data_IF_387761924059
#
_entry.id   IF_387761924059
#
_cell.length_a   1.000
_cell.length_b   1.000
_cell.length_c   1.000
_cell.angle_alpha   90.00
_cell.angle_beta   90.00
_cell.angle_gamma   90.00
#
_symmetry.space_group_name_H-M   'P 1'
#
loop_
_entity.id
_entity.type
_entity.pdbx_description
1 polymer ?
#
# COMPACT_ATOMS: atom_id res chain seq x y z
N UNK A 1 -22.28 4.16 3.48
CA UNK A 1 -22.45 3.39 2.48
C UNK A 1 -20.75 2.78 1.92
N UNK A 2 -20.94 2.99 0.15
CA UNK A 2 -19.19 2.88 0.05
C UNK A 2 -18.82 4.32 -0.55
N UNK A 3 -17.35 4.73 -0.56
CA UNK A 3 -16.69 5.67 -1.12
C UNK A 3 -15.56 5.37 -1.89
N UNK A 4 -15.53 6.18 -3.14
CA UNK A 4 -14.15 6.16 -4.32
C UNK A 4 -13.72 7.51 -4.46
N UNK A 5 -11.82 7.11 -4.39
CA UNK A 5 -10.84 7.87 -5.23
C UNK A 5 -10.32 7.55 -5.64
N UNK A 6 -9.63 9.07 -6.72
CA UNK A 6 -8.55 8.74 -7.24
C UNK A 6 -7.17 8.87 -6.20
N UNK A 7 -6.29 7.96 -5.62
CA UNK A 7 -4.90 8.39 -5.17
C UNK A 7 -4.21 8.33 -6.40
N UNK A 8 -3.74 9.78 -7.21
CA UNK A 8 -2.56 10.36 -8.13
C UNK A 8 -1.81 9.95 -7.38
N UNK A 9 -0.18 9.73 -7.94
CA UNK A 9 1.09 10.29 -7.37
C UNK A 9 1.24 11.14 -6.64
N UNK A 10 2.01 11.18 -5.18
CA UNK A 10 2.38 12.35 -4.67
C UNK A 10 3.79 12.04 -4.20
N UNK A 11 4.88 12.41 -3.89
CA UNK A 11 5.73 12.08 -3.57
C UNK A 11 6.27 11.65 -1.94
N UNK A 12 5.13 12.25 -1.39
CA UNK A 12 4.87 10.98 0.10
C UNK A 12 4.38 9.46 -0.10
N UNK A 13 4.47 9.04 -1.40
CA UNK A 13 4.06 7.79 -2.05
C UNK A 13 4.61 7.31 -2.67
N UNK A 14 5.79 7.76 -2.96
CA UNK A 14 7.14 7.62 -3.63
C UNK A 14 7.67 6.49 -2.70
N UNK A 15 8.42 5.06 -2.98
CA UNK A 15 9.31 3.74 -2.11
C UNK A 15 9.92 4.25 -1.02
N UNK A 16 10.65 5.36 -1.77
CA UNK A 16 11.80 6.31 -0.82
C UNK A 16 11.20 6.68 0.80
N UNK A 17 9.97 7.60 0.05
CA UNK A 17 9.15 8.10 1.37
C UNK A 17 8.55 7.53 2.59
N UNK A 18 8.21 5.70 2.07
CA UNK A 18 7.27 5.26 2.60
C UNK A 18 8.39 4.92 4.34
N UNK A 19 8.06 5.30 5.43
CA UNK A 19 8.34 5.23 6.71
C UNK A 19 7.40 4.76 7.41
N UNK A 20 6.00 4.21 7.49
CA UNK A 20 5.51 3.59 8.26
C UNK A 20 4.19 2.44 7.21
N UNK A 21 3.25 1.72 8.06
CA UNK A 21 2.28 1.21 7.47
C UNK A 21 1.24 1.55 7.73
N UNK A 22 -0.04 1.25 7.34
CA UNK A 22 -1.53 2.09 8.03
C UNK A 22 -2.19 0.56 8.01
N UNK A 23 -2.91 0.32 8.85
CA UNK A 23 -3.83 -0.78 9.26
C UNK A 23 -5.36 -0.18 9.15
N UNK A 24 -6.57 -0.99 8.37
CA UNK A 24 -8.02 -0.17 8.50
C UNK A 24 -8.36 -1.33 9.47
N UNK A 25 -9.77 -1.19 10.33
CA UNK A 25 -9.80 -2.00 11.29
C UNK A 25 -11.72 -2.64 11.29
N UNK A 26 -12.08 -1.52 10.57
CA UNK A 26 -13.63 -1.86 9.89
C UNK A 26 -13.82 -1.50 8.15
N UNK A 27 -12.83 -1.54 7.55
CA UNK A 27 -12.47 -1.75 6.03
C UNK A 27 -11.69 -2.40 5.47
N UNK A 28 -12.54 -3.33 4.36
CA UNK A 28 -11.43 -4.02 3.48
C UNK A 28 -11.28 -2.67 2.58
N UNK A 29 -9.91 -2.25 1.62
CA UNK A 29 -9.99 -1.82 0.77
C UNK A 29 -9.53 -2.29 -0.80
N UNK A 30 -9.95 -1.37 -1.55
CA UNK A 30 -10.09 -2.20 -2.92
C UNK A 30 -8.86 -1.06 -3.76
N UNK A 31 -8.16 -1.72 -4.10
CA UNK A 31 -6.87 -0.54 -5.02
C UNK A 31 -7.23 -1.32 -6.71
N UNK A 32 -7.24 -0.42 -7.37
CA UNK A 32 -7.46 -0.84 -9.16
C UNK A 32 -6.20 -0.07 -9.71
N UNK A 33 -5.04 -0.30 -10.19
CA UNK A 33 -4.11 0.44 -11.03
C UNK A 33 -4.73 1.14 -12.40
N UNK A 34 -5.01 2.28 -12.87
CA UNK A 34 -5.01 3.12 -13.50
C UNK A 34 -4.20 3.35 -15.01
N UNK A 35 -3.51 4.12 -14.21
CA UNK A 35 -2.38 4.32 -15.07
C UNK A 35 -1.06 4.33 -13.76
N UNK A 36 0.27 4.16 -14.97
CA UNK A 36 1.67 4.45 -14.48
C UNK A 36 1.86 2.90 -13.74
N UNK A 37 3.01 2.97 -12.65
CA UNK A 37 3.68 2.03 -12.12
C UNK A 37 3.47 1.87 -10.54
N UNK A 38 2.88 0.97 -9.71
CA UNK A 38 2.35 0.84 -8.15
C UNK A 38 2.41 -0.44 -7.74
N UNK A 39 3.32 -0.64 -6.83
CA UNK A 39 3.51 -2.23 -6.06
C UNK A 39 2.26 -1.82 -4.54
N UNK A 40 1.60 -2.88 -4.58
CA UNK A 40 0.62 -2.70 -3.40
C UNK A 40 1.84 -3.71 -2.50
N UNK A 41 1.64 -3.15 -1.03
CA UNK A 41 2.33 -3.73 -0.30
C UNK A 41 1.34 -4.44 1.08
N UNK A 42 0.92 -5.53 1.39
CA UNK A 42 0.53 -6.45 2.49
C UNK A 42 1.63 -6.73 3.26
N UNK A 43 1.60 -6.35 4.57
CA UNK A 43 2.69 -7.27 5.66
C UNK A 43 1.62 -7.67 6.89
N UNK A 44 2.56 -8.73 7.30
CA UNK A 44 2.11 -9.77 8.75
C UNK A 44 3.00 -8.75 9.77
N UNK A 45 3.12 -8.44 11.21
CA UNK A 45 3.77 -7.97 12.15
C UNK A 45 3.72 -9.07 13.21
N UNK A 46 5.02 -10.06 13.16
CA UNK A 46 4.90 -11.01 14.36
C UNK A 46 6.38 -10.92 15.03
N UNK A 47 6.26 -10.71 16.00
CA UNK A 47 7.78 -10.63 16.55
C UNK A 47 8.20 -9.71 16.47
N UNK A 48 7.97 -8.72 16.02
CA UNK A 48 8.66 -7.24 15.45
C UNK A 48 9.70 -7.67 14.27
N UNK A 49 8.96 -8.62 13.40
CA UNK A 49 9.19 -8.82 11.73
C UNK A 49 8.21 -8.74 11.26
N UNK A 50 8.51 -7.52 10.39
CA UNK A 50 7.84 -7.58 8.93
C UNK A 50 7.71 -8.58 8.26
N UNK A 51 6.56 -9.28 7.38
CA UNK A 51 6.62 -10.04 6.53
C UNK A 51 6.03 -9.63 5.43
N UNK A 52 6.35 -9.29 4.13
CA UNK A 52 5.84 -8.77 3.31
C UNK A 52 4.80 -9.22 2.32
N UNK A 53 3.91 -9.56 1.67
CA UNK A 53 3.40 -9.93 0.62
C UNK A 53 3.09 -8.79 -0.70
N UNK A 54 4.06 -8.24 -1.64
CA UNK A 54 4.32 -7.58 -2.34
C UNK A 54 3.50 -8.07 -3.88
N UNK A 55 2.56 -6.76 -4.63
CA UNK A 55 2.23 -7.22 -5.76
C UNK A 55 2.66 -5.85 -6.51
N UNK A 56 3.28 -6.36 -7.51
CA UNK A 56 3.13 -5.47 -8.64
C UNK A 56 2.47 -5.49 -9.36
N UNK A 57 1.21 -4.24 -8.96
CA UNK A 57 0.02 -3.85 -9.86
C UNK A 57 0.32 -4.11 -11.35
N UNK A 58 -1.00 -4.60 -12.10
CA UNK A 58 -1.14 -4.57 -12.96
C UNK A 58 -2.36 -4.16 -13.61
N UNK A 59 -2.05 -2.96 -14.55
CA UNK A 59 -3.91 -2.32 -14.87
C UNK A 59 -4.80 -3.04 -14.86
N UNK A 60 -5.77 -2.69 -14.47
CA UNK A 60 -7.14 -3.52 -14.61
C UNK A 60 -7.74 -4.73 -13.96
N UNK A 61 -6.37 -4.91 -13.12
CA UNK A 61 -6.49 -5.66 -11.70
C UNK A 61 -7.12 -5.30 -10.63
N UNK A 62 -8.21 -6.34 -9.81
CA UNK A 62 -8.70 -5.48 -8.68
C UNK A 62 -7.91 -6.52 -7.57
N UNK A 63 -7.54 -5.87 -6.86
CA UNK A 63 -6.43 -5.79 -5.57
C UNK A 63 -7.41 -5.34 -4.20
N UNK A 64 -7.33 -6.68 -3.60
CA UNK A 64 -8.25 -6.55 -1.94
C UNK A 64 -7.35 -6.66 -0.54
N UNK A 65 -6.89 -5.25 -0.23
CA UNK A 65 -6.81 -5.68 1.15
C UNK A 65 -7.42 -5.76 2.51
N UNK A 66 -7.67 -6.75 2.64
CA UNK A 66 -8.84 -7.37 4.12
C UNK A 66 -8.51 -6.30 5.31
N UNK A 67 -9.65 -5.77 5.80
CA UNK A 67 -9.53 -5.19 7.42
C UNK A 67 -8.57 -6.16 7.84
N UNK A 68 -7.45 -5.46 9.21
CA UNK A 68 -6.74 -6.19 9.77
C UNK A 68 -5.43 -6.54 9.35
N UNK A 69 -5.27 -5.91 8.04
CA UNK A 69 -4.13 -5.92 7.37
C UNK A 69 -3.61 -4.86 6.88
N UNK A 70 -2.24 -5.22 7.58
CA UNK A 70 -1.04 -3.70 7.48
C UNK A 70 -0.73 -3.44 6.02
N UNK A 71 -0.20 -2.37 5.31
CA UNK A 71 -0.48 -2.15 4.13
C UNK A 71 0.35 -0.67 4.02
N UNK A 72 0.53 -0.85 2.48
CA UNK A 72 0.88 0.47 1.86
C UNK A 72 1.23 0.84 0.81
N UNK A 73 0.98 1.58 -0.49
CA UNK A 73 1.40 1.79 -2.10
C UNK A 73 2.44 2.87 -1.81
N UNK A 74 3.20 1.66 -2.75
CA UNK A 74 4.69 2.57 -3.77
C UNK A 74 4.14 3.09 -4.82
N UNK A 75 4.14 4.24 -5.37
CA UNK A 75 3.98 5.11 -6.95
C UNK A 75 4.74 5.77 -7.52
N UNK A 76 5.37 5.46 -8.74
CA UNK A 76 5.95 6.29 -9.34
C UNK A 76 5.14 7.39 -9.80
N UNK A 77 5.85 8.28 -10.56
CA UNK A 77 5.31 9.70 -10.91
C UNK A 77 4.40 9.14 -12.55
N UNK A 78 3.55 10.07 -12.33
CA UNK A 78 2.52 9.51 -13.12
C UNK A 78 1.48 8.38 -12.87
N UNK A 79 1.35 7.84 -11.85
CA UNK A 79 0.52 6.81 -11.78
C UNK A 79 -0.62 7.19 -10.82
N UNK A 80 -1.51 6.15 -11.61
CA UNK A 80 -3.40 6.40 -10.65
C UNK A 80 -4.23 5.18 -10.52
N UNK A 81 -4.17 5.18 -9.20
CA UNK A 81 -4.79 4.28 -8.41
C UNK A 81 -6.30 4.40 -8.10
N UNK A 82 -7.68 3.81 -8.82
CA UNK A 82 -8.48 4.21 -8.29
C UNK A 82 -8.89 3.06 -6.59
N UNK A 83 -8.91 3.89 -5.43
CA UNK A 83 -9.41 3.18 -4.31
C UNK A 83 -11.15 3.14 -4.02
N UNK A 84 -11.46 1.55 -3.58
CA UNK A 84 -12.79 1.80 -2.48
C UNK A 84 -12.82 1.49 -1.33
N UNK A 85 -13.37 2.09 -0.71
CA UNK A 85 -13.56 1.49 1.01
C UNK A 85 -14.95 1.83 1.66
N UNK A 86 -15.28 1.36 2.90
CA UNK A 86 -16.63 1.74 3.17
C UNK A 86 -16.45 3.10 4.13
N UNK A 87 -17.51 3.96 3.91
CA UNK A 87 -18.19 5.62 3.68
C UNK A 87 -17.06 6.20 5.38
N UNK A 88 -16.49 6.94 5.31
CA UNK A 88 -16.33 7.55 6.47
C UNK A 88 -15.31 6.76 7.72
N UNK A 89 -14.49 5.45 7.56
CA UNK A 89 -13.25 5.04 7.71
C UNK A 89 -12.53 5.55 8.26
N UNK A 90 -11.83 6.94 7.19
CA UNK A 90 -10.86 7.35 7.16
C UNK A 90 -10.76 8.19 8.35
N UNK A 91 -11.67 8.47 9.34
CA UNK A 91 -11.50 9.56 10.37
C UNK A 91 -10.75 8.64 11.55
N UNK A 92 -10.88 7.56 11.86
CA UNK A 92 -10.69 6.94 12.98
C UNK A 92 -10.67 5.42 13.32
N UNK A 93 -10.38 5.21 11.79
CA UNK A 93 -10.34 3.29 11.98
C UNK A 93 -8.81 2.61 11.58
N UNK A 94 -8.05 3.51 12.07
CA UNK A 94 -6.57 3.42 11.38
C UNK A 94 -5.28 3.06 12.35
N UNK A 95 -4.40 2.75 12.44
CA UNK A 95 -2.83 2.69 13.21
C UNK A 95 -2.01 2.73 12.40
N UNK A 96 -1.34 3.16 12.91
CA UNK A 96 0.44 3.07 12.18
C UNK A 96 1.13 2.35 12.66
N UNK A 97 2.41 1.62 11.70
CA UNK A 97 3.58 1.00 12.17
C UNK A 97 4.24 1.84 11.28
N UNK A 98 5.13 2.69 12.47
CA UNK A 98 6.65 3.07 11.91
C UNK A 98 7.82 1.79 11.86
N UNK A 99 8.09 2.04 10.44
CA UNK A 99 9.11 1.08 9.95
C UNK A 99 10.57 1.63 10.95
N UNK A 100 11.36 0.92 10.87
CA UNK A 100 12.63 1.34 11.38
C UNK A 100 13.64 1.51 10.51
N UNK A 101 14.74 2.67 10.16
CA UNK A 101 15.54 2.30 9.00
C UNK A 101 16.05 1.18 8.34
N UNK A 102 15.91 0.04 9.08
CA UNK A 102 16.71 -1.57 8.63
C UNK A 102 15.28 -2.08 8.34
N UNK A 103 14.28 -1.78 8.27
CA UNK A 103 12.94 -2.15 7.84
C UNK A 103 12.57 -1.70 6.37
N UNK A 104 12.87 -0.28 6.39
CA UNK A 104 12.46 0.72 5.52
C UNK A 104 13.17 0.15 4.41
N UNK A 105 14.69 -0.04 4.68
CA UNK A 105 16.02 -0.79 3.30
C UNK A 105 15.62 -2.28 2.99
N UNK A 106 15.05 -2.98 3.91
CA UNK A 106 14.44 -4.46 3.58
C UNK A 106 12.97 -3.96 2.57
N UNK A 107 12.26 -3.05 2.68
CA UNK A 107 10.90 -3.21 2.08
C UNK A 107 11.72 -2.26 0.48
N UNK A 108 12.57 -1.23 0.46
CA UNK A 108 13.18 -1.14 -0.33
C UNK A 108 14.16 -2.12 -1.66
N UNK A 109 14.80 -2.83 -0.98
CA UNK A 109 15.84 -3.73 -1.43
C UNK A 109 14.28 -4.79 -2.09
N UNK A 110 13.23 -5.25 -1.34
CA UNK A 110 12.65 -6.19 -1.67
C UNK A 110 11.36 -5.64 -3.08
N UNK A 111 11.24 -4.56 -2.70
CA UNK A 111 10.05 -3.54 -4.00
C UNK A 111 11.33 -3.53 -5.47
N UNK A 112 12.78 -3.04 -5.05
CA UNK A 112 13.16 -2.92 -6.05
C UNK A 112 13.48 -4.10 -6.88
N UNK A 113 13.84 -5.65 -6.35
CA UNK A 113 13.97 -7.02 -6.73
C UNK A 113 12.67 -7.22 -7.23
N UNK A 114 11.56 -7.06 -6.86
CA UNK A 114 10.38 -7.57 -7.39
C UNK A 114 10.07 -6.58 -9.22
N UNK A 115 10.28 -5.56 -8.66
CA UNK A 115 10.08 -4.80 -10.04
C UNK A 115 11.38 -4.88 -11.22
N UNK A 116 12.45 -5.33 -10.80
CA UNK A 116 13.74 -5.44 -11.93
C UNK A 116 13.67 -6.90 -12.72
N UNK A 117 12.58 -7.57 -12.18
CA UNK A 117 12.47 -8.66 -12.70
C UNK A 117 11.40 -8.46 -14.03
N UNK A 118 11.16 -7.45 -14.81
CA UNK A 118 10.40 -7.29 -15.78
C UNK A 118 11.51 -7.11 -17.28
#
# INVERSE_FOLDING_TARGET
GWQAAFLNYAPAEALESIVKLDIHHLTDEVFVLLEGHAVLIAAAITGGTVQYDLRDMVPGVIYNIPRETWHKIAMQEGSRVCIVEKSGTHVSDFEFYDLSAREQRQLQEAVRNLTCQR
#
